data_IF_267031044294
#
_entry.id   IF_267031044294
#
_cell.length_a   1.000
_cell.length_b   1.000
_cell.length_c   1.000
_cell.angle_alpha   90.00
_cell.angle_beta   90.00
_cell.angle_gamma   90.00
#
_symmetry.space_group_name_H-M   'P 1'
#
loop_
_entity.id
_entity.type
_entity.pdbx_description
1 polymer ?
#
# COMPACT_ATOMS: atom_id res chain seq x y z
N UNK A 1 -39.55 11.22 66.12
CA UNK A 1 -38.27 10.99 66.72
C UNK A 1 -37.93 10.99 65.08
N UNK A 2 -37.10 11.83 64.54
CA UNK A 2 -36.61 11.28 63.11
C UNK A 2 -35.17 10.68 63.43
N UNK A 3 -35.02 10.20 62.51
CA UNK A 3 -33.68 9.49 62.15
C UNK A 3 -33.17 10.09 61.16
N UNK A 4 -32.04 10.55 61.50
CA UNK A 4 -31.10 11.66 60.12
C UNK A 4 -29.86 10.24 59.65
N UNK A 5 -29.82 9.59 59.26
CA UNK A 5 -29.11 8.81 58.15
C UNK A 5 -28.01 10.00 57.28
N UNK A 6 -26.74 9.69 58.17
CA UNK A 6 -25.59 10.67 57.44
C UNK A 6 -24.86 9.45 56.33
N UNK A 7 -25.23 9.82 54.93
CA UNK A 7 -24.28 9.07 53.94
C UNK A 7 -22.76 9.86 54.07
N UNK A 8 -22.14 8.56 54.68
CA UNK A 8 -20.62 8.85 54.60
C UNK A 8 -20.37 8.96 52.75
N UNK A 9 -19.50 10.01 52.08
CA UNK A 9 -18.91 9.87 51.12
C UNK A 9 -17.59 9.65 50.68
N UNK A 10 -17.13 8.13 50.78
CA UNK A 10 -15.95 7.52 50.66
C UNK A 10 -15.31 8.12 49.11
N UNK A 11 -14.48 8.95 49.27
CA UNK A 11 -13.96 10.01 47.88
C UNK A 11 -13.03 8.26 47.62
N UNK A 12 -13.52 7.38 46.59
CA UNK A 12 -12.26 6.25 45.90
C UNK A 12 -11.22 7.37 45.02
N UNK A 13 -10.25 7.77 45.46
CA UNK A 13 -9.01 8.04 44.88
C UNK A 13 -9.02 6.85 44.37
N UNK A 14 -8.94 6.85 43.01
CA UNK A 14 -8.42 5.86 42.34
C UNK A 14 -6.70 6.39 41.92
N UNK A 15 -5.86 5.83 43.20
CA UNK A 15 -4.40 5.64 42.98
C UNK A 15 -4.40 4.97 41.33
N UNK A 16 -4.24 5.43 40.63
CA UNK A 16 -3.42 5.40 39.25
C UNK A 16 -1.87 3.96 39.40
N UNK A 17 -1.89 2.73 40.05
CA UNK A 17 -1.17 1.68 39.85
C UNK A 17 -0.39 1.92 38.61
N UNK A 18 0.97 2.37 39.15
CA UNK A 18 1.91 2.22 38.37
C UNK A 18 2.23 0.92 37.56
N UNK A 19 2.10 0.76 36.44
CA UNK A 19 2.34 -0.79 35.90
C UNK A 19 3.58 -1.06 35.92
N UNK A 20 4.65 -2.00 36.98
CA UNK A 20 5.63 -2.49 37.06
C UNK A 20 6.05 -2.46 35.80
N UNK A 21 5.55 -2.82 34.80
CA UNK A 21 6.35 -3.01 33.31
C UNK A 21 6.66 -1.68 32.44
N UNK A 22 6.83 -0.30 33.00
CA UNK A 22 6.83 0.59 31.93
C UNK A 22 8.30 0.86 31.67
N UNK A 23 8.89 0.21 32.72
CA UNK A 23 10.96 0.34 31.97
C UNK A 23 11.13 1.78 32.25
N UNK A 24 10.61 2.45 32.49
CA UNK A 24 11.15 4.00 32.99
C UNK A 24 10.33 5.01 31.99
N UNK A 25 9.56 3.76 30.85
CA UNK A 25 8.44 5.24 30.41
C UNK A 25 7.46 5.86 30.52
N UNK A 26 7.24 7.25 30.32
CA UNK A 26 6.11 7.73 30.45
C UNK A 26 4.59 7.14 30.53
N UNK A 27 4.46 6.81 29.26
CA UNK A 27 3.37 5.95 29.14
C UNK A 27 3.39 4.65 27.90
N UNK A 28 2.57 4.03 28.31
CA UNK A 28 2.47 2.80 27.06
C UNK A 28 2.27 3.64 25.87
N UNK A 29 2.67 3.52 24.49
CA UNK A 29 2.35 3.58 23.48
C UNK A 29 0.81 3.92 23.18
N UNK A 30 0.10 2.72 23.39
CA UNK A 30 -1.62 2.48 23.70
C UNK A 30 -2.16 3.69 23.88
N UNK A 31 -1.35 4.68 25.02
CA UNK A 31 -2.43 5.64 25.32
C UNK A 31 -2.67 6.94 24.51
N UNK A 32 -1.73 6.51 23.73
CA UNK A 32 -1.81 8.02 22.35
C UNK A 32 -2.15 7.98 21.34
N UNK A 33 -2.99 9.28 20.66
CA UNK A 33 -3.68 8.80 19.75
C UNK A 33 -2.92 8.90 18.26
N UNK A 34 -3.33 8.53 17.33
CA UNK A 34 -2.51 7.98 15.80
C UNK A 34 -2.40 9.33 15.44
N UNK A 35 -2.06 10.66 15.98
CA UNK A 35 -2.54 11.69 14.94
C UNK A 35 -1.61 12.36 14.11
N UNK A 36 -0.08 11.79 15.00
CA UNK A 36 0.72 11.88 14.35
C UNK A 36 0.94 11.14 13.04
N UNK A 37 0.92 9.88 12.98
CA UNK A 37 0.46 9.10 11.72
C UNK A 37 -0.11 9.83 10.75
N UNK A 38 -1.45 9.70 11.11
CA UNK A 38 -2.23 10.27 9.81
C UNK A 38 -2.08 11.63 9.36
N UNK A 39 -1.12 12.45 10.63
CA UNK A 39 -0.67 14.24 9.68
C UNK A 39 0.75 13.76 8.90
N UNK A 40 1.34 12.61 8.76
CA UNK A 40 2.55 12.55 8.30
C UNK A 40 1.87 11.61 6.60
N UNK A 41 0.83 11.04 6.81
CA UNK A 41 0.17 10.55 5.59
C UNK A 41 -0.40 11.36 5.00
N UNK A 42 -1.00 12.79 6.11
CA UNK A 42 -1.55 13.88 4.75
C UNK A 42 -0.54 14.77 4.02
N UNK A 43 0.79 14.63 4.83
CA UNK A 43 1.87 15.21 4.20
C UNK A 43 2.69 14.28 2.79
N UNK A 44 2.55 12.91 2.95
CA UNK A 44 3.40 11.92 2.19
C UNK A 44 2.75 11.30 1.27
N UNK A 45 1.14 11.65 1.00
CA UNK A 45 0.28 10.87 0.23
C UNK A 45 0.38 11.86 -0.89
N UNK A 46 0.37 13.57 -0.98
CA UNK A 46 0.74 14.41 -2.06
C UNK A 46 2.18 14.42 -3.08
N UNK A 47 3.13 13.70 -1.80
CA UNK A 47 4.18 13.71 -2.24
C UNK A 47 4.61 12.46 -3.54
N UNK A 48 3.79 11.54 -3.04
CA UNK A 48 3.62 10.70 -3.72
C UNK A 48 3.01 10.76 -5.49
N UNK A 49 2.31 11.93 -5.70
CA UNK A 49 1.63 12.56 -6.61
C UNK A 49 2.51 13.21 -7.65
N UNK A 50 3.66 13.26 -7.05
CA UNK A 50 4.60 14.67 -8.08
C UNK A 50 4.78 13.81 -9.27
N UNK A 51 5.23 14.83 -10.51
CA UNK A 51 5.61 14.08 -12.00
C UNK A 51 6.40 13.52 -11.72
N UNK A 52 7.64 13.99 -11.02
CA UNK A 52 8.64 13.57 -10.59
C UNK A 52 9.15 11.93 -10.39
N UNK A 53 7.89 11.68 -9.60
CA UNK A 53 8.08 10.24 -9.32
C UNK A 53 7.52 9.12 -10.62
N UNK A 54 8.95 8.75 -11.44
CA UNK A 54 8.65 7.63 -11.99
C UNK A 54 7.69 6.73 -12.01
N UNK A 55 7.60 5.79 -13.08
CA UNK A 55 6.57 4.80 -13.15
C UNK A 55 7.07 3.72 -12.70
N UNK A 56 8.53 3.62 -12.27
CA UNK A 56 9.41 2.47 -11.62
C UNK A 56 9.02 3.24 -9.80
N UNK A 57 8.45 4.10 -9.28
CA UNK A 57 8.41 4.04 -7.77
C UNK A 57 6.52 3.53 -7.04
N UNK A 58 6.70 2.33 -6.29
CA UNK A 58 6.38 1.91 -5.96
C UNK A 58 5.54 2.08 -4.28
N UNK A 59 4.40 2.78 -4.74
CA UNK A 59 3.64 3.11 -2.80
C UNK A 59 4.20 1.74 -2.02
N UNK A 60 3.71 0.93 -2.33
CA UNK A 60 4.20 -0.31 -1.62
C UNK A 60 4.90 -0.12 -0.37
N UNK A 61 6.30 0.14 -1.16
CA UNK A 61 7.69 0.04 -0.57
C UNK A 61 7.69 1.32 0.16
N UNK A 62 7.48 2.58 -0.34
CA UNK A 62 7.54 4.01 0.25
C UNK A 62 6.68 3.15 2.04
N UNK A 63 5.27 3.21 1.78
CA UNK A 63 4.58 2.16 2.81
C UNK A 63 5.25 1.50 3.42
N UNK A 64 5.93 0.31 3.13
CA UNK A 64 6.55 -0.81 4.18
C UNK A 64 7.33 -0.43 5.05
N UNK A 65 8.54 0.69 4.00
CA UNK A 65 9.74 1.04 4.86
C UNK A 65 9.45 1.85 6.20
N UNK A 66 8.45 3.11 5.64
CA UNK A 66 7.77 4.69 6.69
C UNK A 66 6.72 3.51 7.77
N UNK A 67 6.49 2.52 7.12
CA UNK A 67 5.86 1.88 8.52
C UNK A 67 6.57 0.68 9.61
N UNK A 68 7.54 0.40 8.99
CA UNK A 68 8.61 -0.78 9.44
C UNK A 68 9.26 0.11 10.81
N UNK A 69 9.78 1.29 10.33
CA UNK A 69 10.36 2.66 11.08
C UNK A 69 9.62 3.24 11.96
N UNK A 70 7.80 3.48 11.69
CA UNK A 70 7.34 4.14 12.43
C UNK A 70 6.85 3.31 13.57
N UNK A 71 6.81 1.67 13.45
CA UNK A 71 6.41 0.75 14.18
C UNK A 71 7.77 0.27 14.87
N UNK A 72 8.83 -0.07 14.81
CA UNK A 72 10.14 0.04 15.60
C UNK A 72 10.51 1.09 16.12
N UNK A 73 10.07 2.56 15.73
CA UNK A 73 10.66 3.80 16.61
C UNK A 73 9.60 3.44 18.24
N UNK A 74 8.45 3.07 18.08
CA UNK A 74 7.06 3.00 19.20
C UNK A 74 6.85 1.31 19.76
N UNK A 75 7.83 0.71 19.43
CA UNK A 75 6.96 -1.02 19.83
C UNK A 75 8.07 -1.41 21.14
N UNK A 76 9.20 -0.41 21.54
CA UNK A 76 9.15 -0.83 22.90
C UNK A 76 8.38 -0.08 24.07
N UNK A 77 8.11 1.04 23.78
CA UNK A 77 6.36 1.02 24.14
C UNK A 77 4.88 0.22 24.13
N UNK A 78 5.54 -1.04 23.82
CA UNK A 78 4.40 -1.94 23.29
C UNK A 78 4.64 -3.14 23.96
N UNK A 79 4.16 -3.03 25.49
CA UNK A 79 4.67 -4.52 25.82
C UNK A 79 3.85 -6.20 25.49
N UNK A 80 3.36 -5.62 25.24
CA UNK A 80 2.37 -7.44 24.08
C UNK A 80 2.95 -7.11 22.91
N UNK A 81 3.89 -6.54 22.76
CA UNK A 81 4.24 -6.45 20.94
C UNK A 81 6.20 -6.62 20.79
N UNK A 82 6.51 -7.07 19.71
CA UNK A 82 8.27 -7.49 19.83
C UNK A 82 8.52 -6.59 18.37
N UNK A 83 9.96 -6.68 18.36
CA UNK A 83 10.44 -6.00 17.12
C UNK A 83 10.61 -7.12 15.96
N UNK A 84 10.11 -6.71 15.21
CA UNK A 84 10.51 -7.53 13.32
C UNK A 84 12.22 -7.57 13.34
N UNK A 85 13.01 -7.23 14.22
CA UNK A 85 14.64 -7.96 13.88
C UNK A 85 14.63 -9.38 14.19
N UNK A 86 15.21 -9.44 12.98
CA UNK A 86 15.36 -11.23 13.13
C UNK A 86 13.98 -12.42 12.36
N UNK A 87 13.12 -11.61 11.79
CA UNK A 87 11.90 -11.33 11.14
C UNK A 87 11.66 -11.49 9.96
N UNK A 88 12.36 -10.13 9.60
CA UNK A 88 12.38 -9.57 7.84
C UNK A 88 13.87 -9.67 7.20
N UNK A 89 13.76 -10.08 6.34
CA UNK A 89 15.21 -10.09 5.63
C UNK A 89 16.12 -9.36 5.64
N UNK A 90 17.03 -9.74 6.09
CA UNK A 90 18.20 -8.92 6.00
C UNK A 90 18.34 -7.40 7.21
N UNK A 91 17.03 -7.47 7.85
CA UNK A 91 16.67 -6.34 8.63
C UNK A 91 17.92 -6.44 9.70
N UNK A 92 18.86 -4.93 9.93
CA UNK A 92 19.58 -4.89 10.87
C UNK A 92 18.89 -4.53 12.26
N UNK A 93 19.65 -5.13 13.32
CA UNK A 93 19.18 -4.53 14.40
C UNK A 93 19.32 -3.20 14.83
N UNK A 94 18.00 -2.53 15.47
CA UNK A 94 17.94 -1.32 15.63
C UNK A 94 18.24 -0.86 17.06
N UNK A 95 18.29 -0.22 16.92
CA UNK A 95 18.81 1.15 18.07
C UNK A 95 17.92 0.64 19.80
N UNK A 96 18.53 0.58 20.55
CA UNK A 96 17.39 0.18 22.29
C UNK A 96 17.55 1.36 22.46
N UNK A 97 16.26 1.35 23.84
CA UNK A 97 16.15 2.46 24.34
C UNK A 97 17.15 2.84 25.67
N UNK A 98 17.58 3.60 26.31
CA UNK A 98 18.35 3.48 27.48
C UNK A 98 17.82 2.61 28.73
N UNK A 99 17.97 2.02 29.48
CA UNK A 99 17.53 1.15 30.82
C UNK A 99 17.08 2.66 31.65
N UNK A 100 15.55 2.11 31.82
CA UNK A 100 15.62 3.21 32.87
C UNK A 100 15.01 4.72 32.57
N UNK A 101 14.98 4.60 31.31
CA UNK A 101 14.78 6.39 30.76
C UNK A 101 13.57 6.28 30.03
N UNK A 102 12.67 7.53 30.34
CA UNK A 102 11.15 8.00 29.88
C UNK A 102 11.39 8.12 28.39
N UNK A 103 10.59 7.69 27.90
CA UNK A 103 10.47 7.98 26.05
C UNK A 103 9.24 8.80 25.82
N UNK A 104 8.63 9.70 25.10
CA UNK A 104 7.33 9.95 24.56
C UNK A 104 7.41 9.55 23.03
N UNK A 105 6.31 8.45 22.96
CA UNK A 105 6.21 7.65 21.57
C UNK A 105 6.04 8.75 20.72
N UNK A 106 5.04 9.42 20.61
CA UNK A 106 4.86 10.70 19.45
C UNK A 106 5.82 10.96 18.94
N UNK A 107 6.63 11.79 19.69
CA UNK A 107 8.57 12.15 19.37
C UNK A 107 9.01 11.08 18.75
N UNK A 108 9.50 9.93 19.19
CA UNK A 108 9.65 8.69 18.49
C UNK A 108 8.87 9.02 16.90
N UNK A 109 7.96 8.07 17.14
CA UNK A 109 7.12 8.34 15.78
C UNK A 109 7.52 9.68 14.35
N UNK A 110 7.35 10.66 15.62
CA UNK A 110 7.92 11.97 14.55
C UNK A 110 8.85 12.20 13.82
N UNK A 111 9.89 11.73 14.61
CA UNK A 111 11.24 11.91 13.83
C UNK A 111 11.50 10.69 13.40
N UNK A 112 10.77 9.96 13.68
CA UNK A 112 10.91 8.43 12.56
C UNK A 112 10.46 9.03 11.18
N UNK A 113 9.20 9.34 10.83
CA UNK A 113 8.55 9.21 10.10
C UNK A 113 9.01 10.83 9.21
N UNK A 114 9.49 11.85 9.80
CA UNK A 114 10.13 12.65 9.35
C UNK A 114 11.47 11.86 8.89
N UNK A 115 12.61 11.66 9.23
CA UNK A 115 13.88 10.90 8.72
C UNK A 115 13.38 10.37 7.43
N UNK A 116 12.37 9.23 7.53
CA UNK A 116 11.74 8.38 6.10
C UNK A 116 11.20 8.88 5.54
N UNK A 117 10.48 9.82 5.92
CA UNK A 117 10.31 10.92 4.41
C UNK A 117 11.00 11.78 3.81
N UNK A 118 12.02 12.32 4.03
CA UNK A 118 13.26 13.46 3.38
C UNK A 118 14.36 11.88 2.85
N UNK A 119 14.47 11.21 3.30
CA UNK A 119 15.12 10.01 2.51
C UNK A 119 14.49 9.08 1.87
N UNK A 120 13.13 8.96 1.71
CA UNK A 120 12.22 8.10 0.85
C UNK A 120 11.86 8.88 -0.15
N UNK A 121 11.41 9.83 0.07
CA UNK A 121 10.48 10.98 -0.85
C UNK A 121 11.42 12.07 -1.44
N UNK A 122 12.72 11.51 -2.27
CA UNK A 122 13.56 12.64 -2.45
C UNK A 122 13.56 13.53 -3.49
N UNK A 123 12.21 13.73 -4.42
CA UNK A 123 11.57 14.16 -5.42
C UNK A 123 12.11 15.81 -5.98
N UNK A 124 11.71 16.43 -4.96
CA UNK A 124 11.88 18.10 -5.08
C UNK A 124 12.02 18.74 -3.53
N UNK A 125 12.96 19.63 -3.41
CA UNK A 125 12.49 20.39 -2.72
C UNK A 125 11.75 20.82 -1.78
N UNK A 126 10.48 20.79 -2.27
CA UNK A 126 8.88 20.56 -1.65
C UNK A 126 8.68 19.85 -0.69
N UNK A 127 9.64 18.79 -1.20
CA UNK A 127 9.69 17.46 0.06
C UNK A 127 10.14 17.60 1.08
N UNK A 128 10.88 18.18 1.21
CA UNK A 128 11.88 18.33 2.66
C UNK A 128 11.23 19.48 3.34
N UNK A 129 10.73 20.91 2.12
CA UNK A 129 10.49 21.96 3.25
C UNK A 129 8.75 21.50 3.86
N UNK A 130 7.87 20.16 3.09
CA UNK A 130 6.46 20.00 3.72
C UNK A 130 7.42 18.86 4.57
N UNK A 131 8.15 18.47 4.45
CA UNK A 131 8.51 17.27 6.31
C UNK A 131 8.91 18.09 6.93
N UNK A 132 9.98 19.33 6.86
CA UNK A 132 10.09 20.38 8.24
C UNK A 132 9.69 20.41 9.03
N UNK A 133 8.30 21.00 7.67
CA UNK A 133 7.26 22.22 8.34
C UNK A 133 6.48 21.20 9.49
N UNK A 134 6.21 19.94 9.44
CA UNK A 134 5.01 19.70 10.08
C UNK A 134 6.20 19.00 11.32
N UNK A 135 7.50 18.09 11.13
CA UNK A 135 8.48 18.07 11.75
C UNK A 135 8.24 18.87 13.15
N UNK A 136 9.29 19.90 12.98
CA UNK A 136 8.90 21.45 13.87
C UNK A 136 7.60 21.64 14.15
N UNK A 137 6.87 22.23 13.47
CA UNK A 137 5.14 22.07 14.19
C UNK A 137 4.61 21.05 15.32
N UNK A 138 5.39 19.85 15.19
CA UNK A 138 4.93 18.14 16.37
C UNK A 138 5.87 18.89 17.26
N UNK A 139 7.46 18.85 16.93
CA UNK A 139 8.44 18.85 17.89
C UNK A 139 7.79 20.45 18.57
N UNK A 140 7.20 21.20 18.52
CA UNK A 140 7.40 22.27 19.33
C UNK A 140 5.98 21.59 20.30
N UNK A 141 5.04 21.41 19.61
CA UNK A 141 3.64 20.84 20.89
C UNK A 141 4.05 19.73 21.12
N UNK A 142 4.96 18.96 20.96
CA UNK A 142 5.52 17.98 22.17
C UNK A 142 6.22 18.43 22.91
N UNK A 143 7.19 19.05 23.00
CA UNK A 143 8.02 19.47 23.86
C UNK A 143 7.13 20.05 24.84
N UNK A 144 6.14 21.12 24.81
CA UNK A 144 5.25 21.90 25.44
C UNK A 144 4.49 20.86 26.30
N UNK A 145 4.14 19.32 25.66
CA UNK A 145 3.53 18.66 26.56
C UNK A 145 3.92 17.52 27.25
N UNK A 146 5.71 17.57 26.52
CA UNK A 146 6.19 16.95 27.94
C UNK A 146 6.89 17.45 29.20
N UNK A 147 7.22 19.01 29.14
CA UNK A 147 8.23 19.58 29.70
C UNK A 147 9.21 19.37 29.93
N UNK A 148 9.89 18.26 29.61
CA UNK A 148 11.03 17.82 30.23
C UNK A 148 11.48 17.76 28.77
N UNK A 149 12.95 18.98 28.78
CA UNK A 149 13.48 18.58 27.42
C UNK A 149 14.72 17.32 27.32
N UNK A 150 15.00 16.63 28.47
CA UNK A 150 15.83 15.58 28.60
C UNK A 150 15.58 14.57 27.81
N UNK A 151 13.94 14.24 28.06
CA UNK A 151 13.31 13.57 27.33
C UNK A 151 12.73 13.36 26.15
N UNK A 152 12.31 14.68 25.83
CA UNK A 152 11.94 15.14 24.45
C UNK A 152 13.37 15.02 23.55
N UNK A 153 14.58 15.12 24.07
CA UNK A 153 15.72 15.51 23.02
C UNK A 153 16.49 13.57 22.87
N UNK A 154 15.92 13.35 23.91
CA UNK A 154 16.54 11.56 23.68
C UNK A 154 15.65 10.95 23.18
N UNK A 155 14.22 10.96 23.45
CA UNK A 155 12.76 10.57 22.10
C UNK A 155 13.41 11.13 20.48
N UNK A 156 13.46 12.07 20.41
CA UNK A 156 13.56 12.56 18.99
C UNK A 156 14.66 12.09 18.62
N UNK A 157 16.04 11.63 19.16
CA UNK A 157 17.31 11.07 18.78
C UNK A 157 17.08 9.44 18.73
N UNK A 158 16.07 9.30 19.18
CA UNK A 158 15.97 7.27 19.08
C UNK A 158 14.98 7.56 17.63
N UNK A 159 13.55 7.84 17.59
CA UNK A 159 13.28 7.60 16.53
C UNK A 159 14.11 7.82 15.54
N UNK A 160 15.38 9.14 14.92
CA UNK A 160 15.60 9.44 14.07
C UNK A 160 17.02 8.19 13.81
N UNK A 161 17.63 7.90 14.10
CA UNK A 161 17.84 6.76 14.93
C UNK A 161 17.74 5.41 14.30
N UNK A 162 16.72 4.79 14.74
CA UNK A 162 15.57 4.13 14.05
C UNK A 162 15.58 3.90 12.70
N UNK A 163 15.00 5.07 12.33
CA UNK A 163 14.41 5.64 10.85
C UNK A 163 16.28 5.96 9.93
N UNK A 164 17.56 5.83 10.56
CA UNK A 164 18.61 6.13 10.05
C UNK A 164 18.66 4.58 9.03
N UNK A 165 18.85 3.86 10.76
CA UNK A 165 19.21 2.46 10.23
C UNK A 165 17.65 1.96 9.05
N UNK A 166 16.37 2.18 9.20
CA UNK A 166 15.90 1.48 7.75
C UNK A 166 16.18 2.26 7.15
N UNK A 167 16.43 2.85 6.48
CA UNK A 167 16.77 4.20 5.02
C UNK A 167 18.03 3.34 4.61
N UNK A 168 18.88 3.25 5.90
CA UNK A 168 20.03 2.19 5.55
C UNK A 168 20.13 1.46 4.41
N UNK A 169 19.25 0.08 5.62
CA UNK A 169 18.60 -0.55 4.83
C UNK A 169 17.82 -1.14 3.83
N UNK A 170 16.94 0.11 3.38
CA UNK A 170 15.96 0.34 2.05
C UNK A 170 16.97 0.24 0.89
N UNK A 171 17.90 0.43 1.31
CA UNK A 171 18.94 0.89 -0.15
C UNK A 171 19.15 -0.45 -0.52
N UNK A 172 19.52 -1.30 0.15
CA UNK A 172 19.90 -3.17 -0.10
C UNK A 172 18.98 -3.59 -0.51
N UNK A 173 17.86 -3.49 -0.35
CA UNK A 173 16.89 -4.18 -1.01
C UNK A 173 16.77 -4.39 -2.78
N UNK A 174 17.42 -3.52 -3.57
CA UNK A 174 17.64 -4.15 -4.61
C UNK A 174 18.68 -3.45 -5.83
N UNK A 175 19.62 -2.81 -6.82
CA UNK A 175 20.07 -2.23 -6.73
C UNK A 175 19.71 -1.55 -7.99
N UNK A 176 18.81 -0.33 -8.50
CA UNK A 176 18.17 0.64 -9.37
C UNK A 176 18.94 0.97 -10.58
N UNK A 177 20.17 1.21 -9.84
CA UNK A 177 21.35 1.46 -10.66
C UNK A 177 22.03 1.09 -11.89
N UNK A 178 22.03 -0.38 -11.40
CA UNK A 178 22.44 -1.31 -12.16
C UNK A 178 21.51 -2.00 -13.30
N UNK A 179 20.53 -1.68 -13.38
CA UNK A 179 18.84 -2.27 -13.87
C UNK A 179 19.42 -2.30 -15.20
N UNK A 180 19.52 -2.78 -16.34
CA UNK A 180 19.73 -2.66 -17.25
C UNK A 180 18.15 -2.64 -17.88
N UNK A 181 18.09 -2.15 -19.27
CA UNK A 181 16.95 -2.43 -20.00
C UNK A 181 16.39 -3.86 -20.49
N UNK A 182 15.67 -3.90 -20.65
CA UNK A 182 14.93 -5.49 -20.67
C UNK A 182 14.56 -5.47 -22.21
N UNK A 183 15.40 -5.75 -23.40
CA UNK A 183 14.92 -5.67 -24.97
C UNK A 183 14.08 -7.29 -24.83
N UNK A 184 12.94 -7.18 -25.18
CA UNK A 184 12.18 -8.26 -25.61
C UNK A 184 12.61 -8.62 -27.24
N UNK A 185 12.62 -10.06 -27.60
CA UNK A 185 13.00 -11.19 -28.40
C UNK A 185 12.04 -11.28 -29.43
N UNK A 186 10.62 -11.95 -28.53
CA UNK A 186 9.89 -12.93 -28.88
C UNK A 186 8.86 -11.58 -29.06
N UNK A 187 7.70 -11.60 -30.04
CA UNK A 187 6.36 -11.16 -30.20
C UNK A 187 5.49 -12.37 -30.80
N UNK A 188 5.47 -13.82 -30.33
CA UNK A 188 4.83 -14.69 -31.06
C UNK A 188 3.31 -14.10 -30.44
N UNK A 189 2.30 -14.93 -30.88
CA UNK A 189 0.81 -14.96 -30.08
C UNK A 189 0.67 -15.75 -29.38
N UNK A 190 0.35 -14.78 -28.31
CA UNK A 190 -0.09 -15.12 -26.58
C UNK A 190 0.94 -14.72 -25.62
N UNK A 191 2.51 -13.98 -26.15
CA UNK A 191 3.33 -13.25 -25.43
C UNK A 191 3.01 -12.00 -25.48
N UNK A 192 3.06 -10.72 -24.59
CA UNK A 192 2.99 -9.78 -24.64
C UNK A 192 4.40 -8.97 -24.83
N UNK A 193 3.84 -7.94 -25.60
CA UNK A 193 4.32 -7.17 -26.70
C UNK A 193 3.43 -5.84 -26.48
N UNK A 194 4.40 -4.79 -26.10
CA UNK A 194 5.06 -3.18 -26.14
C UNK A 194 3.55 -2.58 -26.92
N UNK A 195 2.94 -1.80 -26.82
CA UNK A 195 1.53 -1.38 -28.03
C UNK A 195 2.02 -0.22 -28.61
N UNK A 196 3.41 0.55 -28.54
CA UNK A 196 3.64 1.42 -29.12
C UNK A 196 4.73 0.53 -29.94
N UNK A 197 5.13 -0.76 -29.88
CA UNK A 197 5.90 -1.39 -30.36
C UNK A 197 6.89 -1.22 -30.37
N UNK A 198 7.63 -0.68 -29.07
CA UNK A 198 9.17 -0.82 -28.69
C UNK A 198 9.48 -1.93 -27.89
N UNK A 199 10.31 -2.87 -28.29
CA UNK A 199 10.69 -4.36 -27.69
C UNK A 199 11.69 -3.48 -26.18
N UNK A 200 11.79 -2.56 -25.91
CA UNK A 200 12.87 -1.77 -24.99
C UNK A 200 11.85 -1.69 -23.73
N UNK A 201 12.32 -2.33 -22.75
CA UNK A 201 11.66 -1.82 -21.65
C UNK A 201 12.63 -1.18 -20.87
N UNK A 202 11.84 -0.35 -20.51
CA UNK A 202 12.84 0.88 -19.69
C UNK A 202 13.02 0.88 -18.50
N UNK A 203 14.04 1.57 -17.76
CA UNK A 203 13.76 1.39 -15.87
C UNK A 203 13.30 0.49 -15.39
N UNK A 204 14.00 -0.87 -15.57
CA UNK A 204 14.17 -2.10 -14.29
C UNK A 204 12.81 -2.30 -14.09
N UNK A 205 11.44 -1.89 -14.70
CA UNK A 205 10.26 -2.26 -14.53
C UNK A 205 10.39 -3.77 -14.47
N UNK A 206 11.16 -4.74 -15.41
CA UNK A 206 10.72 -5.97 -15.98
C UNK A 206 11.81 -6.72 -14.70
N UNK A 207 12.28 -6.22 -13.75
CA UNK A 207 13.33 -6.84 -12.92
C UNK A 207 12.64 -5.98 -11.37
N UNK A 208 11.49 -5.86 -11.03
CA UNK A 208 10.57 -5.87 -10.24
C UNK A 208 10.70 -6.83 -9.20
N UNK A 209 10.50 -8.04 -9.56
CA UNK A 209 10.37 -9.17 -9.62
C UNK A 209 11.62 -9.79 -8.85
N UNK A 210 12.84 -9.26 -8.51
CA UNK A 210 14.04 -9.63 -8.09
C UNK A 210 14.30 -8.75 -6.75
N UNK A 211 13.46 -7.72 -6.62
CA UNK A 211 14.02 -6.83 -5.39
C UNK A 211 13.39 -8.30 -3.94
N UNK A 212 14.42 -7.72 -3.03
CA UNK A 212 14.24 -8.60 -1.54
C UNK A 212 13.03 -8.31 -1.33
N UNK A 213 12.18 -9.58 -0.66
CA UNK A 213 10.47 -9.43 -0.02
C UNK A 213 11.42 -8.74 1.34
N UNK A 214 10.46 -8.49 2.30
CA UNK A 214 10.39 -7.84 3.31
C UNK A 214 10.48 -9.25 4.32
N UNK A 215 9.73 -10.08 3.93
CA UNK A 215 9.58 -11.81 4.75
C UNK A 215 10.32 -13.05 3.51
N UNK A 216 11.13 -13.41 4.04
CA UNK A 216 11.00 -14.65 3.27
C UNK A 216 10.32 -15.61 3.02
N UNK A 217 10.25 -16.21 1.54
CA UNK A 217 9.30 -16.42 1.28
C UNK A 217 7.48 -16.25 1.34
N UNK A 218 7.46 -15.18 1.57
CA UNK A 218 6.04 -14.75 1.39
C UNK A 218 5.18 -14.35 0.18
N UNK A 219 6.10 -14.54 -1.02
CA UNK A 219 5.53 -14.65 -2.00
C UNK A 219 5.43 -16.19 -2.79
N UNK A 220 6.16 -17.25 -1.89
CA UNK A 220 6.25 -18.60 -2.40
C UNK A 220 4.73 -19.43 -2.67
N UNK A 221 4.89 -19.88 -3.79
CA UNK A 221 3.87 -20.68 -3.98
C UNK A 221 2.06 -20.23 -4.45
N UNK A 222 2.14 -18.58 -4.16
CA UNK A 222 1.07 -17.90 -4.16
C UNK A 222 0.68 -17.84 -5.36
N UNK A 223 1.35 -17.57 -6.61
CA UNK A 223 0.99 -17.58 -8.10
C UNK A 223 0.47 -18.52 -8.73
N UNK A 224 -1.24 -18.87 -8.99
CA UNK A 224 -1.05 -19.85 -10.35
C UNK A 224 -0.62 -19.53 -11.56
N UNK A 225 -1.23 -20.40 -12.02
CA UNK A 225 -0.65 -20.40 -14.07
C UNK A 225 -1.95 -19.82 -14.67
N UNK A 226 -1.69 -19.17 -15.80
CA UNK A 226 -2.54 -18.07 -16.90
C UNK A 226 -3.12 -20.05 -17.38
N UNK A 227 -4.24 -19.31 -18.29
CA UNK A 227 -4.86 -20.32 -19.30
C UNK A 227 -3.68 -20.77 -20.23
N UNK A 228 -3.94 -21.65 -20.92
CA UNK A 228 -2.59 -22.17 -21.78
C UNK A 228 -3.23 -21.42 -23.02
N UNK A 229 -2.64 -20.96 -23.51
CA UNK A 229 -2.53 -20.23 -25.17
C UNK A 229 -3.40 -21.18 -26.23
N UNK A 230 -4.42 -20.54 -26.74
CA UNK A 230 -5.43 -21.31 -27.49
C UNK A 230 -6.19 -20.22 -27.68
N UNK A 231 -6.21 -19.62 -29.32
CA UNK A 231 -6.94 -18.68 -30.22
C UNK A 231 -7.57 -19.27 -31.14
N UNK A 232 -7.52 -20.80 -31.32
CA UNK A 232 -8.44 -21.08 -33.15
C UNK A 232 -9.25 -21.71 -32.23
N UNK A 233 -9.40 -22.11 -30.95
CA UNK A 233 -11.34 -22.71 -30.46
C UNK A 233 -11.62 -21.74 -29.72
N UNK A 234 -12.86 -21.32 -30.21
CA UNK A 234 -13.80 -20.31 -29.83
C UNK A 234 -14.27 -20.55 -28.38
N UNK A 235 -14.47 -22.00 -28.21
CA UNK A 235 -15.08 -22.98 -26.73
C UNK A 235 -13.66 -22.58 -25.78
N UNK A 236 -12.40 -22.83 -26.03
CA UNK A 236 -11.16 -22.67 -25.25
C UNK A 236 -11.54 -21.48 -23.95
N UNK A 237 -10.83 -21.91 -22.50
CA UNK A 237 -11.21 -20.98 -21.54
C UNK A 237 -10.36 -19.69 -21.85
N UNK A 238 -8.89 -19.91 -22.48
CA UNK A 238 -8.23 -18.97 -23.28
C UNK A 238 -9.22 -17.54 -23.70
N UNK A 239 -9.43 -18.05 -24.62
CA UNK A 239 -10.52 -16.94 -26.24
C UNK A 239 -11.55 -16.69 -25.53
N UNK A 240 -12.13 -17.32 -24.41
CA UNK A 240 -13.50 -16.81 -23.86
C UNK A 240 -12.86 -15.82 -22.80
N UNK A 241 -11.85 -15.64 -22.09
CA UNK A 241 -11.40 -14.65 -21.46
C UNK A 241 -11.57 -13.71 -21.88
N UNK A 242 -11.09 -13.01 -23.43
CA UNK A 242 -10.29 -12.18 -24.01
C UNK A 242 -12.08 -11.21 -24.72
N UNK A 243 -12.54 -13.05 -25.29
CA UNK A 243 -14.10 -12.48 -25.62
C UNK A 243 -14.74 -11.95 -24.23
N UNK A 244 -14.90 -11.90 -23.41
CA UNK A 244 -15.49 -11.58 -22.26
C UNK A 244 -15.25 -9.61 -22.58
N UNK A 245 -13.64 -9.48 -21.97
CA UNK A 245 -13.66 -7.85 -22.15
C UNK A 245 -14.10 -7.65 -23.35
N UNK A 246 -13.96 -8.43 -24.77
CA UNK A 246 -14.02 -7.42 -26.02
C UNK A 246 -15.98 -7.03 -25.45
N UNK A 247 -16.58 -8.04 -25.36
CA UNK A 247 -17.91 -8.08 -25.54
C UNK A 247 -18.75 -6.81 -24.78
N UNK A 248 -18.01 -6.79 -23.01
CA UNK A 248 -17.88 -5.81 -22.18
C UNK A 248 -17.91 -4.34 -22.86
N UNK A 249 -16.70 -4.49 -23.52
CA UNK A 249 -16.53 -3.21 -24.43
C UNK A 249 -17.10 -2.34 -25.14
N UNK A 250 -18.48 -3.10 -25.52
CA UNK A 250 -18.98 -3.10 -26.74
C UNK A 250 -20.17 -2.65 -25.64
N UNK A 251 -20.88 -2.40 -24.76
CA UNK A 251 -21.84 -2.33 -23.78
C UNK A 251 -21.69 -1.87 -22.33
N UNK A 252 -20.60 -1.15 -22.52
CA UNK A 252 -20.16 -0.93 -20.75
C UNK A 252 -21.33 0.55 -20.27
N UNK A 253 -22.07 0.05 -18.94
CA UNK A 253 -22.83 0.55 -18.69
C UNK A 253 -22.32 2.32 -17.87
N UNK A 254 -23.01 3.23 -17.72
CA UNK A 254 -22.44 4.46 -17.37
C UNK A 254 -21.22 4.05 -15.72
N UNK A 255 -21.88 3.21 -14.62
CA UNK A 255 -21.10 3.10 -13.95
C UNK A 255 -20.38 2.04 -13.77
N UNK A 256 -20.15 1.26 -14.62
CA UNK A 256 -19.02 0.44 -14.82
C UNK A 256 -17.95 1.14 -15.89
N UNK A 257 -18.28 2.48 -16.17
CA UNK A 257 -17.27 3.45 -16.77
C UNK A 257 -16.46 4.00 -15.82
N UNK A 258 -17.61 4.42 -15.33
CA UNK A 258 -17.27 5.47 -13.83
C UNK A 258 -16.21 4.58 -12.92
N UNK A 259 -16.63 3.47 -12.50
CA UNK A 259 -16.20 2.57 -11.50
C UNK A 259 -14.22 2.35 -12.49
N UNK A 260 -14.43 1.89 -13.86
CA UNK A 260 -12.87 1.64 -14.24
C UNK A 260 -12.40 3.08 -14.45
N UNK A 261 -12.57 4.55 -14.06
CA UNK A 261 -12.13 5.60 -14.17
C UNK A 261 -11.68 6.03 -12.75
N UNK A 262 -12.41 5.31 -11.93
CA UNK A 262 -12.24 5.73 -10.68
C UNK A 262 -11.01 5.37 -10.01
N UNK A 263 -10.46 3.75 -10.57
CA UNK A 263 -9.45 3.27 -10.19
C UNK A 263 -8.29 3.70 -11.26
N UNK A 264 -8.35 4.24 -12.46
CA UNK A 264 -7.34 4.63 -13.63
C UNK A 264 -6.66 5.51 -12.90
N UNK A 265 -5.70 5.23 -11.75
CA UNK A 265 -4.99 6.13 -11.11
C UNK A 265 -3.98 6.80 -11.84
N UNK A 266 -3.19 6.73 -12.74
CA UNK A 266 -2.36 7.36 -13.93
C UNK A 266 -3.10 8.68 -14.54
N UNK A 267 -3.83 8.15 -15.05
CA UNK A 267 -4.71 9.08 -16.78
C UNK A 267 -5.94 10.06 -15.48
N UNK A 268 -6.10 9.85 -14.19
CA UNK A 268 -7.30 10.86 -14.17
C UNK A 268 -6.45 11.95 -13.07
N UNK A 269 -5.15 11.51 -12.68
CA UNK A 269 -5.25 12.50 -11.49
C UNK A 269 -3.38 12.68 -11.50
N UNK A 270 -2.58 11.49 -12.29
CA UNK A 270 -0.94 12.06 -12.47
C UNK A 270 -0.46 10.89 -10.93
N UNK A 271 -1.69 9.86 -10.66
CA UNK A 271 -1.48 9.27 -9.44
C UNK A 271 -0.50 7.96 -9.59
N UNK A 272 1.10 7.71 -9.26
CA UNK A 272 1.47 6.41 -9.41
C UNK A 272 0.28 5.57 -9.04
N UNK A 273 0.54 4.38 -9.70
CA UNK A 273 -0.37 2.60 -9.22
C UNK A 273 -0.11 3.19 -8.10
N UNK A 274 -1.37 2.19 -7.29
CA UNK A 274 -1.05 2.03 -6.12
C UNK A 274 -1.17 3.47 -4.92
N UNK A 275 -1.00 4.38 -5.41
CA UNK A 275 -1.18 5.60 -4.16
C UNK A 275 -2.71 5.86 -3.60
N UNK A 276 -3.46 5.03 -4.41
CA UNK A 276 -4.79 4.64 -3.79
C UNK A 276 -5.06 4.18 -2.46
N UNK A 277 -4.29 3.50 -2.44
CA UNK A 277 -3.97 2.57 -1.11
C UNK A 277 -3.74 3.30 -0.15
N UNK A 278 -2.42 4.25 -0.05
CA UNK A 278 -2.47 4.94 1.05
C UNK A 278 -3.39 5.63 1.24
N UNK A 279 -3.93 6.42 0.68
CA UNK A 279 -4.79 7.45 0.37
C UNK A 279 -6.36 7.04 1.64
N UNK A 280 -6.93 5.59 1.05
CA UNK A 280 -7.56 4.32 2.08
C UNK A 280 -7.39 4.11 3.16
N UNK A 281 -6.18 3.76 2.97
CA UNK A 281 -5.42 3.12 4.69
C UNK A 281 -5.28 4.35 5.58
N UNK A 282 -5.27 5.78 5.32
CA UNK A 282 -5.34 7.04 5.61
C UNK A 282 -6.62 7.59 6.67
N UNK A 283 -7.53 6.98 5.26
CA UNK A 283 -8.95 7.15 5.79
C UNK A 283 -9.76 6.41 6.43
N UNK A 284 -8.63 5.39 6.54
CA UNK A 284 -9.18 3.76 7.42
C UNK A 284 -8.54 4.29 8.91
N UNK A 285 -7.91 4.63 9.24
CA UNK A 285 -7.20 5.08 10.53
C UNK A 285 -7.96 6.96 11.07
N UNK A 286 -8.77 7.80 10.15
CA UNK A 286 -9.33 8.52 10.73
C UNK A 286 -10.82 8.19 10.58
N UNK A 287 -11.22 7.22 10.07
CA UNK A 287 -12.25 6.98 10.89
C UNK A 287 -12.41 5.64 11.87
N UNK A 288 -11.56 4.79 12.22
CA UNK A 288 -11.51 4.13 12.89
C UNK A 288 -10.60 4.56 14.37
N UNK A 289 -10.29 5.76 13.85
CA UNK A 289 -9.18 6.57 15.25
C UNK A 289 -8.67 5.41 16.21
N UNK A 290 -7.84 4.51 15.54
CA UNK A 290 -7.10 3.74 16.71
C UNK A 290 -6.02 4.47 17.69
N UNK A 291 -5.62 4.04 18.69
CA UNK A 291 -4.21 4.11 19.20
C UNK A 291 -3.51 4.30 18.72
N UNK A 292 -2.01 4.86 18.88
CA UNK A 292 -0.74 4.44 18.21
C UNK A 292 -0.07 3.57 17.61
N UNK A 293 -0.14 2.57 18.99
CA UNK A 293 0.01 0.83 18.85
C UNK A 293 -0.40 0.55 17.60
N UNK A 294 -1.53 0.16 17.34
CA UNK A 294 -2.45 -0.08 16.92
C UNK A 294 -2.19 0.73 15.11
N UNK A 295 -1.97 1.62 15.31
CA UNK A 295 -1.61 2.80 13.87
C UNK A 295 -0.71 2.29 13.52
N UNK A 296 0.73 1.94 13.94
CA UNK A 296 2.35 1.48 13.63
C UNK A 296 1.79 0.34 13.62
N UNK A 297 1.47 -0.71 14.45
CA UNK A 297 0.74 -1.56 13.75
C UNK A 297 0.77 -1.97 12.57
N UNK A 298 -1.11 -1.72 12.61
CA UNK A 298 -1.44 -1.71 10.97
C UNK A 298 -0.40 -1.41 9.88
N UNK A 299 -0.14 0.13 10.11
CA UNK A 299 1.32 0.59 8.96
C UNK A 299 2.12 0.02 8.37
N UNK A 300 3.26 -1.05 9.55
CA UNK A 300 3.98 -1.84 8.88
C UNK A 300 3.44 -3.32 8.64
N UNK A 301 2.41 -3.45 8.73
CA UNK A 301 1.93 -4.94 8.62
C UNK A 301 1.12 -4.99 6.68
N UNK A 302 0.34 -3.81 6.99
CA UNK A 302 -0.55 -3.26 5.39
C UNK A 302 0.83 -2.94 4.07
N UNK A 303 1.94 -2.28 4.63
CA UNK A 303 2.94 -1.26 4.19
C UNK A 303 3.63 -2.81 3.66
N UNK A 304 4.22 -4.08 4.53
CA UNK A 304 5.37 -5.26 4.15
C UNK A 304 4.16 -6.19 2.95
N UNK A 305 2.48 -6.00 3.19
CA UNK A 305 1.71 -6.87 2.46
C UNK A 305 2.09 -6.18 1.28
N UNK A 306 1.73 -5.25 0.71
CA UNK A 306 1.63 -4.66 -0.41
C UNK A 306 2.92 -4.92 -0.85
N UNK A 307 4.08 -4.71 0.01
CA UNK A 307 5.36 -4.35 -0.84
C UNK A 307 6.01 -5.53 -1.44
N UNK A 308 5.76 -6.82 -0.94
CA UNK A 308 6.05 -8.41 -1.21
C UNK A 308 4.62 -8.97 -2.36
N UNK A 309 3.63 -8.37 -2.06
CA UNK A 309 2.31 -8.72 -3.04
C UNK A 309 2.84 -7.96 -4.60
N UNK A 310 3.26 -7.14 -4.51
CA UNK A 310 4.35 -6.32 -5.65
C UNK A 310 5.23 -7.23 -6.52
N UNK A 311 6.41 -7.18 -5.53
CA UNK A 311 7.25 -8.41 -5.81
C UNK A 311 6.72 -9.08 -6.37
N UNK A 312 6.20 -10.31 -6.00
CA UNK A 312 5.21 -11.57 -6.50
C UNK A 312 4.57 -10.84 -7.85
N UNK A 313 4.24 -10.29 -7.46
CA UNK A 313 3.23 -9.59 -9.39
C UNK A 313 3.94 -9.39 -10.10
N UNK A 314 4.99 -8.69 -10.21
CA UNK A 314 5.99 -8.55 -10.95
C UNK A 314 6.58 -9.63 -11.67
N UNK A 315 7.32 -10.25 -10.31
CA UNK A 315 7.69 -11.41 -10.36
C UNK A 315 6.75 -12.60 -11.93
N UNK A 316 6.10 -12.76 -11.57
CA UNK A 316 4.57 -13.86 -11.74
C UNK A 316 4.40 -13.02 -13.42
N UNK A 317 4.29 -11.79 -13.46
CA UNK A 317 3.99 -10.80 -14.82
C UNK A 317 5.18 -11.52 -15.72
N UNK A 318 6.75 -11.04 -15.61
CA UNK A 318 7.58 -11.40 -16.79
C UNK A 318 8.29 -12.76 -16.91
N UNK A 319 7.47 -13.59 -16.00
CA UNK A 319 7.98 -15.32 -15.85
C UNK A 319 6.49 -15.79 -16.61
N UNK A 320 5.47 -15.35 -16.87
CA UNK A 320 4.38 -16.16 -17.94
C UNK A 320 4.24 -14.90 -19.16
N UNK A 321 4.55 -14.23 -18.85
CA UNK A 321 4.31 -12.73 -20.16
C UNK A 321 3.32 -12.89 -20.96
N UNK A 322 1.72 -13.01 -19.86
CA UNK A 322 0.44 -13.52 -20.89
C UNK A 322 0.09 -12.26 -21.93
N UNK A 323 0.12 -12.24 -23.29
CA UNK A 323 -0.31 -10.92 -23.59
C UNK A 323 -1.59 -10.41 -23.06
N UNK A 324 -1.73 -9.30 -23.74
CA UNK A 324 -3.34 -7.90 -23.08
C UNK A 324 -4.11 -7.98 -24.09
N UNK A 325 -5.63 -8.19 -23.18
CA UNK A 325 -6.27 -7.73 -24.35
C UNK A 325 -6.52 -7.09 -25.31
N UNK A 326 -5.72 -6.23 -25.73
CA UNK A 326 -5.58 -5.16 -27.21
C UNK A 326 -4.90 -6.17 -27.85
N UNK A 327 -3.49 -7.04 -27.82
CA UNK A 327 -3.30 -7.71 -28.55
C UNK A 327 -3.88 -8.70 -29.11
N UNK A 328 -4.90 -9.58 -28.27
CA UNK A 328 -5.59 -10.98 -29.01
C UNK A 328 -6.98 -10.20 -29.66
N UNK A 329 -7.62 -9.24 -28.75
CA UNK A 329 -8.71 -8.43 -29.81
C UNK A 329 -8.20 -8.15 -30.99
N UNK A 330 -7.52 -7.09 -31.07
CA UNK A 330 -7.18 -6.63 -32.73
C UNK A 330 -6.75 -7.87 -33.45
N UNK A 331 -6.04 -8.82 -32.76
CA UNK A 331 -5.62 -10.29 -33.93
C UNK A 331 -6.09 -10.75 -34.01
N UNK A 332 -7.01 -11.71 -32.84
CA UNK A 332 -8.48 -12.30 -33.28
C UNK A 332 -9.80 -12.04 -33.44
N UNK A 333 -10.43 -11.20 -32.75
CA UNK A 333 -11.76 -10.99 -32.68
C UNK A 333 -12.09 -9.95 -33.58
N UNK A 334 -11.26 -8.83 -33.19
CA UNK A 334 -11.52 -7.71 -34.44
C UNK A 334 -10.46 -7.25 -35.27
N UNK A 335 -9.91 -8.09 -36.55
CA UNK A 335 -8.85 -7.88 -37.13
C UNK A 335 -9.10 -6.47 -37.97
N UNK A 336 -7.92 -5.49 -37.93
CA UNK A 336 -7.87 -4.66 -38.94
C UNK A 336 -6.70 -3.97 -39.31
N UNK A 337 -6.50 -3.96 -40.64
CA UNK A 337 -5.17 -3.37 -41.30
C UNK A 337 -4.87 -2.15 -41.47
N UNK A 338 -5.89 -1.25 -40.34
CA UNK A 338 -5.63 0.18 -40.34
C UNK A 338 -5.33 0.46 -39.00
N UNK A 339 -4.63 1.21 -38.48
CA UNK A 339 -4.31 1.73 -36.63
C UNK A 339 -5.70 2.63 -36.91
N UNK A 340 -6.55 3.45 -37.24
CA UNK A 340 -7.54 4.02 -36.93
C UNK A 340 -8.67 3.12 -36.24
N UNK A 341 -9.09 2.26 -36.89
CA UNK A 341 -10.07 1.47 -36.67
C UNK A 341 -9.79 0.15 -35.76
N UNK A 342 -8.16 0.30 -34.79
CA UNK A 342 -8.01 -0.91 -34.41
C UNK A 342 -8.85 -0.88 -32.47
N UNK A 343 -9.43 -1.84 -32.41
CA UNK A 343 -9.90 -1.79 -30.74
C UNK A 343 -9.28 -1.67 -29.86
N UNK A 344 -9.85 -0.22 -28.59
CA UNK A 344 -9.23 0.14 -28.07
C UNK A 344 -9.79 0.13 -27.09
N UNK A 345 -8.83 0.11 -25.71
CA UNK A 345 -9.34 -0.37 -24.48
C UNK A 345 -9.95 0.97 -23.57
N UNK A 346 -10.84 0.95 -22.69
CA UNK A 346 -11.49 2.46 -22.58
C UNK A 346 -10.42 2.92 -21.19
N UNK A 347 -9.50 2.11 -20.92
CA UNK A 347 -8.09 3.29 -19.96
C UNK A 347 -7.10 2.46 -20.42
N UNK A 348 -6.02 3.65 -20.47
CA UNK A 348 -4.72 3.35 -20.93
C UNK A 348 -4.43 2.16 -20.28
N UNK A 349 -3.37 0.84 -21.45
CA UNK A 349 -3.03 0.23 -21.02
C UNK A 349 -1.88 0.31 -20.53
N UNK A 350 -1.50 -0.49 -19.47
CA UNK A 350 0.12 -0.23 -18.87
C UNK A 350 1.08 -1.15 -19.54
N UNK A 351 2.38 -0.54 -19.69
CA UNK A 351 3.42 -1.13 -20.35
C UNK A 351 4.10 -2.35 -19.85
N UNK A 352 3.75 -3.52 -19.87
CA UNK A 352 4.19 -4.86 -18.76
C UNK A 352 2.69 -6.29 -18.97
N UNK A 353 3.14 -7.13 -18.62
CA UNK A 353 2.02 -8.11 -19.50
C UNK A 353 1.35 -8.59 -18.26
N UNK A 354 -0.32 -8.60 -18.67
CA UNK A 354 -1.48 -9.19 -18.53
C UNK A 354 -1.55 -9.70 -17.05
N UNK A 355 -1.08 -11.28 -17.10
CA UNK A 355 -1.37 -12.15 -15.56
C UNK A 355 -0.12 -11.93 -14.78
N UNK A 356 -0.66 -11.59 -13.46
CA UNK A 356 -1.75 -11.04 -12.79
C UNK A 356 -1.80 -9.89 -13.15
N UNK A 357 -3.26 -9.43 -12.71
CA UNK A 357 -3.48 -7.87 -12.59
C UNK A 357 -2.89 -7.46 -11.56
N UNK A 358 -2.07 -5.95 -11.50
CA UNK A 358 -1.25 -5.83 -10.39
C UNK A 358 -2.45 -5.27 -9.53
N UNK A 359 -3.50 -4.80 -9.87
CA UNK A 359 -4.58 -3.78 -9.16
C UNK A 359 -5.16 -4.77 -8.25
N UNK A 360 -5.52 -6.05 -8.66
CA UNK A 360 -6.00 -6.95 -8.44
C UNK A 360 -5.04 -7.87 -7.31
N UNK A 361 -4.06 -7.99 -7.29
CA UNK A 361 -2.61 -8.45 -6.73
C UNK A 361 -2.94 -7.34 -4.99
N UNK A 362 -2.71 -6.23 -5.85
CA UNK A 362 -2.42 -5.51 -4.88
C UNK A 362 -3.61 -4.78 -3.24
N UNK A 363 -4.72 -4.69 -3.75
CA UNK A 363 -6.17 -5.26 -3.50
C UNK A 363 -6.74 -5.99 -2.50
N UNK A 364 -6.12 -7.60 -3.27
CA UNK A 364 -5.88 -8.42 -2.28
C UNK A 364 -5.37 -8.66 -1.11
N UNK A 365 -3.90 -8.37 -1.17
CA UNK A 365 -3.05 -8.15 0.11
C UNK A 365 -3.20 -6.73 1.12
N UNK A 366 -3.92 -5.67 0.15
CA UNK A 366 -4.20 -4.81 1.40
C UNK A 366 -5.43 -5.27 2.39
N UNK A 367 -6.50 -5.76 1.55
CA UNK A 367 -7.87 -6.34 2.14
C UNK A 367 -7.59 -7.57 3.08
N UNK A 368 -6.73 -8.24 2.59
CA UNK A 368 -6.27 -9.56 3.79
C UNK A 368 -5.26 -8.50 5.13
N UNK A 369 -4.45 -7.79 4.68
CA UNK A 369 -3.99 -7.16 5.70
C UNK A 369 -4.59 -6.71 6.68
N UNK A 370 -5.56 -5.25 6.27
CA UNK A 370 -6.65 -4.83 7.12
C UNK A 370 -7.88 -5.34 7.71
N UNK A 371 -8.07 -6.63 7.09
CA UNK A 371 -9.26 -7.16 7.58
C UNK A 371 -8.60 -8.30 8.91
N UNK A 372 -7.47 -8.75 9.00
CA UNK A 372 -6.51 -9.34 10.00
C UNK A 372 -6.25 -8.11 11.12
N UNK A 373 -6.59 -7.18 10.55
CA UNK A 373 -6.50 -6.33 12.15
C UNK A 373 -7.51 -5.49 12.55
N UNK A 374 -8.72 -5.03 11.72
CA UNK A 374 -10.43 -4.36 12.08
C UNK A 374 -11.11 -5.30 11.82
N UNK A 375 -11.09 -6.31 11.45
CA UNK A 375 -11.89 -7.49 11.20
C UNK A 375 -12.68 -7.54 9.44
N UNK A 376 -13.27 -8.68 9.15
CA UNK A 376 -14.17 -8.24 7.82
C UNK A 376 -15.06 -7.58 7.63
N UNK A 377 -15.73 -7.35 9.00
CA UNK A 377 -17.21 -7.11 8.51
C UNK A 377 -16.66 -4.82 8.61
N UNK A 378 -15.95 -4.54 8.57
CA UNK A 378 -15.63 -2.67 8.79
C UNK A 378 -15.95 -2.80 7.50
N UNK A 379 -17.45 -1.62 7.18
CA UNK A 379 -18.21 -0.41 6.22
C UNK A 379 -17.32 0.84 6.40
N UNK A 380 -16.87 1.05 5.11
CA UNK A 380 -16.11 2.32 4.86
C UNK A 380 -16.23 2.92 3.70
N UNK A 381 -15.81 4.27 3.41
CA UNK A 381 -15.85 5.11 1.86
C UNK A 381 -14.82 5.86 1.79
N UNK A 382 -14.40 4.97 0.33
CA UNK A 382 -13.54 5.98 -0.05
C UNK A 382 -14.05 7.11 -0.95
N UNK A 383 -13.09 7.83 -0.31
CA UNK A 383 -13.35 9.17 -0.92
C UNK A 383 -11.74 10.18 -1.50
N UNK A 384 -11.49 9.11 -1.80
CA UNK A 384 -9.65 9.44 -2.44
C UNK A 384 -9.69 10.77 -3.86
N UNK A 385 -10.96 10.50 -4.66
CA UNK A 385 -11.33 11.22 -5.81
C UNK A 385 -12.30 11.96 -5.62
N UNK A 386 -13.18 12.32 -4.27
CA UNK A 386 -13.73 13.46 -4.10
C UNK A 386 -13.65 14.95 -4.84
N UNK A 387 -14.03 15.33 -5.41
CA UNK A 387 -14.00 17.17 -6.05
C UNK A 387 -13.56 16.81 -7.18
N UNK A 388 -12.58 15.42 -7.88
CA UNK A 388 -11.99 15.77 -9.39
C UNK A 388 -13.39 15.22 -9.92
N UNK A 389 -13.08 16.16 -10.79
CA UNK A 389 -13.89 16.01 -12.48
C UNK A 389 -13.55 14.82 -13.39
N UNK A 390 -14.45 14.19 -13.57
CA UNK A 390 -14.21 13.29 -15.18
C UNK A 390 -16.05 13.48 -15.74
N UNK A 391 -15.33 13.69 -16.87
CA UNK A 391 -16.54 13.60 -18.41
C UNK A 391 -15.99 12.35 -19.24
N UNK A 392 -17.63 11.49 -18.94
CA UNK A 392 -17.52 10.80 -19.75
C UNK A 392 -18.94 10.57 -20.84
N UNK A 393 -18.86 11.43 -21.16
CA UNK A 393 -19.73 12.31 -22.61
C UNK A 393 -21.13 12.19 -21.93
N UNK A 394 -21.50 13.40 -20.80
CA UNK A 394 -22.57 13.96 -20.22
C UNK A 394 -22.06 14.85 -19.84
N UNK A 395 -20.84 15.33 -19.74
CA UNK A 395 -20.45 16.76 -19.50
C UNK A 395 -19.36 16.05 -17.80
N UNK A 396 -18.51 17.21 -17.54
CA UNK A 396 -17.84 16.82 -16.13
C UNK A 396 -18.93 17.01 -14.98
N UNK A 397 -18.31 15.67 -14.01
CA UNK A 397 -19.20 15.89 -13.07
C UNK A 397 -18.03 15.01 -11.74
N UNK A 398 -18.45 15.32 -10.65
CA UNK A 398 -17.67 14.72 -9.51
C UNK A 398 -17.69 13.30 -9.30
N UNK A 399 -16.04 12.99 -9.23
CA UNK A 399 -15.73 11.20 -8.99
C UNK A 399 -16.28 11.38 -7.93
N UNK A 400 -16.17 11.74 -6.67
CA UNK A 400 -17.76 11.33 -5.65
C UNK A 400 -16.37 10.23 -4.66
N UNK A 401 -17.39 9.40 -4.41
CA UNK A 401 -17.04 8.47 -3.24
C UNK A 401 -17.42 6.87 -3.43
N UNK A 402 -17.29 5.87 -3.13
CA UNK A 402 -17.41 4.62 -2.95
C UNK A 402 -17.30 4.19 -1.84
N UNK A 403 -18.61 3.94 -1.45
CA UNK A 403 -18.88 2.65 -0.15
C UNK A 403 -18.68 1.30 -0.15
N UNK A 404 -17.62 0.58 0.62
CA UNK A 404 -17.66 -0.94 1.15
C UNK A 404 -18.71 -1.32 2.57
N UNK A 405 -18.81 -2.56 2.15
CA UNK A 405 -19.60 -3.10 3.55
C UNK A 405 -18.02 -3.99 3.78
N UNK A 406 -17.41 -4.56 3.25
CA UNK A 406 -15.86 -5.30 3.81
C UNK A 406 -14.65 -5.05 2.99
N UNK A 407 -13.13 -5.13 3.01
CA UNK A 407 -12.45 -4.58 2.58
C UNK A 407 -12.31 -5.66 1.16
N UNK A 408 -12.68 -6.85 1.26
CA UNK A 408 -12.23 -8.05 0.36
C UNK A 408 -13.96 -7.37 -0.60
N UNK A 409 -14.71 -6.55 -0.35
CA UNK A 409 -15.73 -5.82 -0.99
C UNK A 409 -14.98 -4.65 -1.80
N UNK A 410 -13.97 -3.74 -1.48
CA UNK A 410 -13.23 -3.38 -2.21
C UNK A 410 -12.26 -4.00 -2.97
N UNK A 411 -11.49 -4.40 -2.52
CA UNK A 411 -10.94 -5.45 -3.84
C UNK A 411 -11.54 -6.01 -4.76
N UNK A 412 -12.33 -6.77 -4.68
CA UNK A 412 -13.58 -7.47 -6.20
C UNK A 412 -14.17 -5.84 -6.49
N UNK A 413 -14.08 -5.09 -6.11
CA UNK A 413 -14.52 -3.43 -6.92
C UNK A 413 -13.10 -2.79 -7.95
N UNK A 414 -12.12 -3.41 -7.15
CA UNK A 414 -11.05 -2.56 -7.99
C UNK A 414 -10.23 -3.55 -8.58
N UNK A 415 -10.68 -4.87 -8.66
CA UNK A 415 -10.15 -5.87 -9.52
C UNK A 415 -11.13 -6.11 -11.08
N UNK A 416 -12.83 -5.99 -10.78
CA UNK A 416 -13.81 -6.11 -11.91
C UNK A 416 -13.60 -4.71 -12.49
N UNK A 417 -12.56 -3.54 -12.07
CA UNK A 417 -12.91 -2.24 -12.89
C UNK A 417 -11.81 -2.37 -13.83
N UNK A 418 -10.89 -3.35 -13.75
CA UNK A 418 -9.90 -3.57 -14.66
C UNK A 418 -10.41 -4.23 -16.12
N UNK A 419 -11.15 -5.20 -15.68
CA UNK A 419 -12.09 -5.77 -17.09
C UNK A 419 -12.60 -4.93 -17.48
N UNK A 420 -13.40 -4.20 -16.87
CA UNK A 420 -14.43 -2.96 -17.81
C UNK A 420 -13.46 -1.78 -18.36
N UNK A 421 -12.02 -1.58 -17.63
CA UNK A 421 -11.17 -0.79 -18.13
C UNK A 421 -10.71 -1.52 -19.73
N UNK A 422 -10.99 -2.62 -19.69
CA UNK A 422 -10.22 -3.33 -21.36
C UNK A 422 -8.87 -3.84 -21.22
N UNK A 423 -8.49 -3.75 -19.72
CA UNK A 423 -6.63 -3.86 -19.71
C UNK A 423 -5.92 -5.18 -19.23
N UNK A 424 -7.28 -6.01 -18.67
CA UNK A 424 -6.81 -7.38 -17.65
C UNK A 424 -8.29 -8.19 -17.80
N UNK A 425 -8.27 -9.13 -18.32
CA UNK A 425 -8.74 -10.28 -18.26
C UNK A 425 -9.35 -10.63 -17.12
N UNK A 426 -10.52 -11.47 -16.88
CA UNK A 426 -11.41 -12.08 -15.78
C UNK A 426 -10.41 -12.87 -15.10
N UNK A 427 -10.17 -13.92 -15.51
CA UNK A 427 -8.94 -15.06 -14.97
C UNK A 427 -7.19 -14.23 -14.27
N UNK A 428 -7.23 -12.93 -15.14
CA UNK A 428 -5.66 -12.41 -14.13
C UNK A 428 -6.34 -11.59 -12.98
N UNK A 429 -7.18 -11.23 -13.30
CA UNK A 429 -8.01 -10.31 -11.90
C UNK A 429 -8.34 -11.28 -10.66
N UNK A 430 -8.90 -12.13 -10.77
CA UNK A 430 -9.36 -13.43 -10.21
C UNK A 430 -8.08 -14.04 -8.93
N UNK A 431 -7.32 -14.70 -10.28
CA UNK A 431 -5.97 -15.15 -9.87
C UNK A 431 -5.19 -14.07 -9.28
N UNK A 432 -5.00 -12.59 -9.16
CA UNK A 432 -4.21 -11.72 -8.85
C UNK A 432 -4.94 -11.48 -7.75
N UNK A 433 -6.41 -11.20 -7.28
CA UNK A 433 -6.93 -11.02 -6.05
C UNK A 433 -6.29 -12.46 -5.00
N UNK A 434 -6.77 -13.57 -5.23
CA UNK A 434 -6.13 -15.03 -4.84
C UNK A 434 -4.83 -14.42 -4.49
N UNK A 435 -3.98 -14.14 -4.88
CA UNK A 435 -2.22 -14.28 -5.00
C UNK A 435 -2.00 -13.04 -4.08
N UNK A 436 -2.82 -11.84 -3.91
CA UNK A 436 -2.47 -11.05 -2.80
C UNK A 436 -2.75 -11.38 -1.44
N UNK A 437 -3.88 -11.63 -1.40
CA UNK A 437 -4.38 -12.62 -0.19
C UNK A 437 -3.51 -13.78 0.30
N UNK A 438 -2.90 -14.21 -0.43
CA UNK A 438 -2.33 -15.86 -0.11
C UNK A 438 -0.90 -15.25 0.22
N UNK A 439 -0.29 -13.94 -0.51
CA UNK A 439 0.89 -13.37 0.00
C UNK A 439 0.63 -12.91 1.93
N UNK A 440 -0.36 -12.22 1.76
CA UNK A 440 -0.75 -11.49 2.72
C UNK A 440 -0.67 -12.59 4.31
N UNK A 441 -1.15 -13.70 3.63
CA UNK A 441 -1.72 -14.61 4.32
C UNK A 441 -0.17 -15.37 4.96
N UNK A 442 0.91 -15.64 4.02
CA UNK A 442 2.04 -16.00 4.35
C UNK A 442 2.33 -15.23 5.43
N UNK A 443 2.64 -13.91 4.97
CA UNK A 443 3.35 -12.58 5.91
C UNK A 443 2.64 -12.86 7.13
N UNK A 444 1.13 -13.45 7.43
CA UNK A 444 0.93 -13.97 8.70
C UNK A 444 0.83 -14.51 9.86
N UNK A 445 1.40 -15.41 8.59
CA UNK A 445 1.74 -16.64 9.14
C UNK A 445 3.38 -16.75 10.05
N UNK A 446 4.08 -15.86 9.21
CA UNK A 446 5.48 -15.91 9.32
C UNK A 446 6.36 -14.81 10.55
N UNK A 447 5.45 -13.51 10.72
CA UNK A 447 5.91 -12.55 11.29
C UNK A 447 4.74 -12.59 12.24
N UNK A 448 5.16 -12.37 13.54
CA UNK A 448 4.67 -12.57 14.97
C UNK A 448 4.66 -11.01 14.86
N UNK A 449 4.19 -10.08 15.37
CA UNK A 449 4.32 -8.60 15.51
C UNK A 449 4.03 -8.60 17.41
N UNK A 450 2.84 -10.11 17.56
CA UNK A 450 2.83 -9.96 19.05
C UNK A 450 3.42 -10.85 19.63
N UNK A 451 4.11 -10.46 21.44
CA UNK A 451 4.78 -11.67 21.92
C UNK A 451 3.88 -12.72 22.52
N UNK A 452 4.19 -14.24 22.26
CA UNK A 452 3.04 -15.55 22.32
C UNK A 452 3.09 -15.93 24.01
#
# INVERSE_FOLDING_TARGET
>A
MLLVAAASLVNLSCKKESDPETNGHLQQTKTYSSDVVKKWLAVQLPLLYSPAVSYGVNPGRYMAYCGVALYEAVVPGMPSYQSLYGQLNDMPQMPQTEPGKAYHWPTCANAALAEMTRKLFTFTSATNDAAQKLEDELNVAYKTEIGDTAIFERSKAFGKAVAEKIAAWSTTDHPWSSWSSLVLTNNSPGLWWPENNNPTIANGLAYWGDTRTMVAGSIDNVTSVPYVYNDAEVVSSYYKDFKEVYDLSKNLTYDQKRLAKYYDDPAVNGYPGGSSYISVFKQILEQQNPALDISAFAYAKTGISLFDATIGSMKAKFHFMQERPFQFIRRVIEPSNDPATWWKPFISTPPYPDFPANHAVFSGAFSEALTGIFGDNLSFTNSTYKGKMIDLGKGPEDMGSYSYKSFYEFASAIAISRVYGGIHTRHAVEEGTKQGIKTAQNINSKVKFRKE
#
